data_IF_484161488091
#
_entry.id   IF_484161488091
#
_cell.length_a   1.000
_cell.length_b   1.000
_cell.length_c   1.000
_cell.angle_alpha   90.00
_cell.angle_beta   90.00
_cell.angle_gamma   90.00
#
_symmetry.space_group_name_H-M   'P 1'
#
loop_
_entity.id
_entity.type
_entity.pdbx_description
1 polymer ?
#
# COMPACT_ATOMS: atom_id res chain seq x y z
N UNK A 1 8.31 55.92 -46.88
CA UNK A 1 8.69 57.35 -46.22
C UNK A 1 9.91 56.80 -45.10
N UNK A 2 10.62 57.17 -45.98
CA UNK A 2 12.34 56.50 -44.91
C UNK A 2 12.96 57.48 -43.78
N UNK A 3 13.52 57.56 -42.98
CA UNK A 3 14.61 58.61 -42.33
C UNK A 3 14.07 58.94 -41.28
N UNK A 4 13.95 58.95 -39.82
CA UNK A 4 14.55 59.63 -38.85
C UNK A 4 15.73 59.43 -38.13
N UNK A 5 16.33 60.62 -38.29
CA UNK A 5 17.89 60.80 -37.96
C UNK A 5 18.71 59.85 -36.88
N UNK A 6 19.52 59.16 -37.06
CA UNK A 6 20.94 59.22 -36.36
C UNK A 6 21.19 60.73 -35.70
N UNK A 7 21.94 60.90 -34.33
CA UNK A 7 22.98 61.90 -34.23
C UNK A 7 21.82 62.80 -33.42
N UNK A 8 21.75 62.92 -31.84
CA UNK A 8 21.65 63.67 -30.70
C UNK A 8 22.23 63.50 -29.62
N UNK A 9 23.26 63.33 -28.52
CA UNK A 9 23.24 63.85 -26.93
C UNK A 9 22.67 62.57 -26.46
N UNK A 10 23.75 61.71 -26.04
CA UNK A 10 24.39 62.24 -24.53
C UNK A 10 25.46 61.69 -24.38
N UNK A 11 26.80 62.27 -24.45
CA UNK A 11 28.08 61.92 -23.84
C UNK A 11 27.77 61.26 -22.09
N UNK A 12 27.49 60.18 -21.48
CA UNK A 12 27.94 59.16 -21.13
C UNK A 12 28.96 59.66 -19.90
N UNK A 13 28.98 60.62 -18.88
CA UNK A 13 30.03 60.83 -17.94
C UNK A 13 29.74 59.44 -16.76
N UNK A 14 30.92 58.71 -16.04
CA UNK A 14 30.65 57.51 -15.56
C UNK A 14 30.64 58.29 -14.38
N UNK A 15 29.31 58.19 -13.52
CA UNK A 15 29.14 58.11 -12.28
C UNK A 15 28.99 56.83 -11.45
N UNK A 16 29.97 57.37 -10.90
CA UNK A 16 30.86 55.83 -9.65
C UNK A 16 29.16 55.17 -9.03
N UNK A 17 29.04 53.84 -9.50
CA UNK A 17 28.39 52.72 -9.96
C UNK A 17 28.64 52.24 -8.28
N UNK A 18 27.61 52.63 -7.26
CA UNK A 18 27.46 51.58 -5.77
C UNK A 18 27.08 50.74 -6.43
N UNK A 19 28.22 49.56 -5.72
CA UNK A 19 27.89 47.76 -5.87
C UNK A 19 26.92 47.33 -4.73
N UNK A 20 25.67 47.77 -4.73
CA UNK A 20 24.94 47.46 -3.61
C UNK A 20 23.28 47.44 -4.42
N UNK A 21 23.41 46.22 -5.45
CA UNK A 21 21.94 45.58 -5.66
C UNK A 21 21.92 44.40 -6.11
N UNK A 22 21.61 43.30 -4.87
CA UNK A 22 21.84 42.08 -4.90
C UNK A 22 20.82 40.84 -6.30
N UNK A 23 21.51 40.35 -6.69
CA UNK A 23 21.36 39.18 -7.38
C UNK A 23 19.96 38.61 -7.20
N UNK A 24 19.62 38.90 -7.93
CA UNK A 24 17.73 38.51 -7.89
C UNK A 24 17.61 37.10 -8.64
N UNK A 25 16.72 36.00 -7.96
CA UNK A 25 15.98 34.71 -8.32
C UNK A 25 16.99 33.98 -9.42
N UNK A 26 17.57 32.88 -8.75
CA UNK A 26 17.82 31.93 -9.24
C UNK A 26 18.15 30.60 -9.35
N UNK A 27 16.91 30.44 -8.27
CA UNK A 27 16.90 28.94 -6.71
C UNK A 27 16.02 28.88 -6.84
N UNK A 28 14.96 28.14 -7.30
CA UNK A 28 13.69 27.43 -7.32
C UNK A 28 13.46 26.18 -8.38
N UNK A 29 14.29 25.38 -8.34
CA UNK A 29 14.29 23.84 -8.95
C UNK A 29 14.87 22.87 -8.43
N UNK A 30 14.58 22.80 -6.99
CA UNK A 30 15.07 21.37 -6.28
C UNK A 30 14.10 21.08 -5.44
N UNK A 31 14.02 19.28 -5.38
CA UNK A 31 13.17 18.57 -4.74
C UNK A 31 11.48 18.84 -4.65
N UNK A 32 11.49 18.10 -5.77
CA UNK A 32 10.30 17.28 -6.42
C UNK A 32 10.96 16.01 -5.76
N UNK A 33 10.76 15.52 -4.25
CA UNK A 33 10.90 14.28 -3.56
C UNK A 33 10.10 13.68 -4.37
N UNK A 34 10.21 12.73 -5.31
CA UNK A 34 9.52 11.84 -5.92
C UNK A 34 9.29 10.85 -4.63
N UNK A 35 8.43 10.63 -4.04
CA UNK A 35 7.75 10.28 -3.09
C UNK A 35 7.19 9.08 -3.49
N UNK A 36 8.68 8.19 -3.87
CA UNK A 36 8.26 6.74 -4.00
C UNK A 36 7.42 6.12 -3.74
N UNK A 37 6.08 5.53 -3.89
CA UNK A 37 5.08 5.25 -2.80
C UNK A 37 5.98 3.60 -2.71
N UNK A 38 6.28 3.65 -1.33
CA UNK A 38 6.53 2.68 -0.73
C UNK A 38 5.39 1.59 -0.77
N UNK A 39 5.31 0.76 -1.98
CA UNK A 39 4.76 -0.44 -2.35
C UNK A 39 4.27 -1.09 -0.88
N UNK A 40 2.44 -0.53 -0.79
CA UNK A 40 2.14 -1.27 0.85
C UNK A 40 2.78 -2.53 0.77
N UNK A 41 3.04 -2.87 1.99
CA UNK A 41 3.40 -4.54 2.39
C UNK A 41 2.23 -5.44 2.08
N UNK A 42 2.55 -6.00 0.78
CA UNK A 42 1.33 -6.79 0.49
C UNK A 42 1.02 -7.92 1.80
N UNK A 43 0.16 -7.38 2.72
CA UNK A 43 -0.74 -7.91 3.33
C UNK A 43 -1.23 -9.48 3.01
N UNK A 44 -1.71 -9.64 1.80
CA UNK A 44 -1.87 -10.99 1.22
C UNK A 44 -1.22 -11.94 1.64
N UNK A 45 0.51 -11.77 0.89
CA UNK A 45 1.41 -12.99 0.94
C UNK A 45 1.44 -13.73 2.17
N UNK A 46 0.91 -13.10 3.52
CA UNK A 46 1.49 -13.72 4.74
C UNK A 46 0.43 -14.89 5.64
N UNK A 47 -1.06 -14.84 4.44
CA UNK A 47 -2.19 -15.26 4.46
C UNK A 47 -2.41 -16.31 3.43
N UNK A 48 -2.84 -17.65 3.87
CA UNK A 48 -3.28 -18.66 2.48
C UNK A 48 -4.84 -17.85 2.24
N UNK A 49 -4.22 -17.80 0.73
CA UNK A 49 -5.73 -17.80 -0.15
C UNK A 49 -6.73 -18.60 0.24
N UNK A 50 -6.43 -19.72 0.27
CA UNK A 50 -7.94 -20.34 0.71
C UNK A 50 -7.38 -21.39 1.84
N UNK A 51 -8.53 -21.65 2.77
CA UNK A 51 -8.30 -22.28 3.59
C UNK A 51 -9.40 -23.41 3.17
N UNK A 52 -9.34 -25.25 3.15
CA UNK A 52 -10.33 -26.21 3.27
C UNK A 52 -10.56 -26.72 4.64
N UNK A 53 -11.34 -26.37 4.99
CA UNK A 53 -11.97 -27.08 6.27
C UNK A 53 -13.52 -28.03 5.76
N UNK A 54 -13.39 -29.24 6.60
CA UNK A 54 -14.41 -30.38 7.00
C UNK A 54 -15.46 -30.24 7.68
N UNK A 55 -16.44 -29.53 7.27
CA UNK A 55 -17.80 -29.02 8.47
C UNK A 55 -19.17 -30.03 7.83
N UNK A 56 -19.62 -31.26 8.54
CA UNK A 56 -20.58 -31.76 9.05
C UNK A 56 -20.42 -32.66 7.42
N UNK A 57 -19.32 -33.01 7.12
CA UNK A 57 -19.17 -34.02 6.34
C UNK A 57 -19.29 -33.43 4.86
N UNK A 58 -18.78 -32.22 4.66
CA UNK A 58 -18.84 -31.34 3.55
C UNK A 58 -17.45 -30.67 3.52
N UNK A 59 -16.62 -30.21 2.67
CA UNK A 59 -15.20 -29.74 2.37
C UNK A 59 -15.42 -28.20 1.87
N UNK A 60 -15.66 -27.31 2.65
CA UNK A 60 -15.86 -26.05 2.66
C UNK A 60 -14.42 -25.12 2.03
N UNK A 61 -14.09 -24.52 1.11
CA UNK A 61 -13.35 -23.56 0.81
C UNK A 61 -13.40 -21.73 1.30
N UNK A 62 -13.01 -21.82 2.46
CA UNK A 62 -12.83 -20.26 2.67
C UNK A 62 -11.87 -19.68 2.07
N UNK A 63 -12.46 -18.30 1.45
CA UNK A 63 -11.98 -17.03 0.82
C UNK A 63 -11.32 -16.07 1.64
N UNK A 64 -9.95 -15.72 1.71
CA UNK A 64 -9.26 -14.66 2.65
C UNK A 64 -10.49 -13.56 2.12
N UNK A 65 -10.79 -12.81 2.77
CA UNK A 65 -11.71 -12.23 2.05
C UNK A 65 -11.33 -10.20 3.01
N UNK A 66 -10.82 -10.48 4.11
CA UNK A 66 -9.71 -9.02 4.22
C UNK A 66 -9.23 -9.40 4.98
N UNK A 67 -8.15 -8.09 5.30
CA UNK A 67 -6.85 -8.50 6.91
C UNK A 67 -7.22 -6.87 7.12
N UNK A 68 -7.57 -7.06 8.52
CA UNK A 68 -7.69 -5.44 9.27
C UNK A 68 -6.29 -5.13 9.79
N UNK A 69 -6.14 -3.48 10.01
CA UNK A 69 -4.85 -2.86 10.15
C UNK A 69 -3.77 -3.68 11.77
N UNK A 70 -4.45 -4.71 12.33
CA UNK A 70 -3.83 -5.27 13.23
C UNK A 70 -3.28 -7.04 13.19
N UNK A 71 -3.99 -6.89 11.72
CA UNK A 71 -3.30 -8.28 10.95
C UNK A 71 -4.18 -9.43 11.63
N UNK A 72 -5.58 -9.28 11.46
CA UNK A 72 -6.79 -10.39 11.99
C UNK A 72 -6.78 -10.75 10.34
N UNK A 73 -6.74 -11.98 9.59
CA UNK A 73 -7.62 -12.14 8.59
C UNK A 73 -8.88 -12.74 8.66
N UNK A 74 -9.98 -12.39 8.02
CA UNK A 74 -11.43 -12.87 7.83
C UNK A 74 -11.72 -13.93 6.93
N UNK A 75 -12.02 -14.89 6.97
CA UNK A 75 -12.19 -16.08 5.63
C UNK A 75 -14.19 -15.86 5.63
N UNK A 76 -14.30 -15.96 4.46
CA UNK A 76 -15.72 -16.60 4.41
C UNK A 76 -15.62 -17.65 3.12
N UNK A 77 -17.06 -18.94 3.32
CA UNK A 77 -17.30 -19.79 2.75
C UNK A 77 -19.13 -19.52 2.51
N UNK A 78 -19.62 -20.40 1.50
CA UNK A 78 -21.10 -19.97 1.24
C UNK A 78 -21.90 -20.44 2.73
N UNK A 79 -23.14 -20.19 2.70
CA UNK A 79 -23.91 -20.19 3.53
C UNK A 79 -23.72 -19.15 4.69
N UNK A 80 -23.18 -18.22 4.91
CA UNK A 80 -22.78 -17.36 6.06
C UNK A 80 -21.60 -17.70 6.87
N UNK A 81 -20.94 -18.79 5.90
CA UNK A 81 -20.01 -19.70 6.99
C UNK A 81 -18.48 -18.41 7.23
N UNK A 82 -18.00 -18.09 8.03
CA UNK A 82 -16.94 -17.16 8.41
C UNK A 82 -16.38 -17.63 9.59
N UNK A 83 -14.80 -17.21 9.00
CA UNK A 83 -13.95 -17.61 10.30
C UNK A 83 -12.87 -16.38 10.49
N UNK A 84 -11.83 -16.52 11.40
CA UNK A 84 -10.80 -15.33 11.65
C UNK A 84 -9.83 -16.23 12.60
N UNK A 85 -8.73 -15.66 11.76
CA UNK A 85 -7.12 -15.89 12.34
C UNK A 85 -5.92 -14.92 12.13
N UNK A 86 -5.38 -14.70 13.19
CA UNK A 86 -3.99 -13.85 12.69
C UNK A 86 -2.92 -14.75 12.55
N UNK A 87 -1.70 -13.84 12.55
CA UNK A 87 -0.44 -14.88 12.32
C UNK A 87 0.08 -15.93 13.36
N UNK A 88 0.28 -15.51 14.53
CA UNK A 88 0.58 -15.96 15.69
C UNK A 88 -0.72 -16.74 16.53
N UNK A 89 -2.48 -16.80 15.63
CA UNK A 89 -3.32 -17.18 16.19
C UNK A 89 -4.10 -18.49 16.09
N UNK A 90 -4.80 -18.88 16.54
CA UNK A 90 -6.00 -19.88 16.17
C UNK A 90 -6.92 -19.49 15.55
N UNK A 91 -7.39 -20.41 14.87
CA UNK A 91 -8.69 -20.17 14.03
C UNK A 91 -9.88 -20.54 14.58
N UNK A 92 -10.66 -19.22 14.69
CA UNK A 92 -11.99 -19.12 15.29
C UNK A 92 -13.42 -18.75 14.81
N UNK A 93 -14.48 -19.34 14.91
CA UNK A 93 -15.72 -19.54 13.73
C UNK A 93 -15.89 -17.75 13.92
N UNK A 94 -16.63 -17.46 13.00
CA UNK A 94 -17.45 -15.91 13.53
C UNK A 94 -19.37 -16.17 13.51
N UNK A 95 -20.11 -15.56 14.32
CA UNK A 95 -21.38 -16.19 14.44
C UNK A 95 -21.95 -17.30 14.79
N UNK A 96 -20.48 -17.96 15.35
CA UNK A 96 -21.02 -19.58 16.43
C UNK A 96 -19.88 -20.24 16.69
N UNK A 97 -20.48 -21.42 17.55
CA UNK A 97 -18.79 -22.20 18.01
C UNK A 97 -18.68 -23.31 16.80
N UNK A 98 -18.68 -23.24 15.51
CA UNK A 98 -18.72 -24.67 14.52
C UNK A 98 -17.84 -24.08 13.50
N UNK A 99 -17.05 -24.42 13.12
CA UNK A 99 -16.04 -23.64 11.89
C UNK A 99 -15.22 -25.31 11.36
N UNK A 100 -16.00 -26.43 11.59
CA UNK A 100 -15.58 -27.48 11.69
C UNK A 100 -13.89 -28.04 11.66
N UNK A 101 -13.10 -29.08 11.16
CA UNK A 101 -11.97 -29.34 11.46
C UNK A 101 -10.84 -28.26 11.54
N UNK A 102 -11.61 -27.22 11.51
CA UNK A 102 -9.85 -25.78 11.44
C UNK A 102 -10.15 -25.16 12.59
N UNK A 103 -11.36 -25.18 13.64
CA UNK A 103 -10.54 -24.92 14.66
C UNK A 103 -10.10 -24.76 15.42
N UNK A 104 -9.72 -24.00 15.89
CA UNK A 104 -8.56 -23.87 17.42
C UNK A 104 -7.32 -24.06 16.21
N UNK A 105 -6.70 -24.35 15.16
CA UNK A 105 -5.54 -24.85 14.79
C UNK A 105 -4.90 -23.36 14.18
N UNK A 106 -3.78 -22.99 14.40
CA UNK A 106 -2.84 -21.96 13.92
C UNK A 106 -2.86 -22.20 12.33
N UNK A 107 -2.13 -21.33 11.79
CA UNK A 107 -1.62 -21.55 10.65
C UNK A 107 -1.06 -22.13 9.68
N UNK A 108 0.55 -22.78 11.13
CA UNK A 108 1.22 -23.62 10.64
C UNK A 108 0.75 -24.98 10.77
N UNK A 109 -0.14 -24.91 11.55
CA UNK A 109 -1.32 -26.56 11.76
C UNK A 109 -2.08 -26.91 10.58
N UNK A 110 -2.62 -25.90 9.79
CA UNK A 110 -3.53 -25.51 8.94
C UNK A 110 -2.53 -25.86 7.50
N UNK A 111 -1.25 -25.28 7.27
CA UNK A 111 -0.26 -25.85 6.31
C UNK A 111 0.12 -27.23 6.45
N UNK A 112 0.53 -27.45 7.50
CA UNK A 112 0.83 -28.99 7.47
C UNK A 112 -0.02 -29.87 7.36
N UNK A 113 -1.44 -29.64 7.86
CA UNK A 113 -2.50 -30.68 7.53
C UNK A 113 -3.29 -30.52 5.82
N UNK A 114 -2.69 -29.43 5.16
CA UNK A 114 -2.48 -29.80 3.94
C UNK A 114 -3.94 -28.83 3.97
N UNK A 115 -4.53 -28.11 4.54
CA UNK A 115 -5.64 -27.15 4.79
C UNK A 115 -5.61 -25.75 4.18
N UNK A 116 -4.22 -25.53 4.21
CA UNK A 116 -3.58 -23.78 3.56
C UNK A 116 -3.04 -23.76 2.61
N UNK A 117 -3.79 -22.67 1.45
CA UNK A 117 -3.51 -22.54 0.15
C UNK A 117 -2.97 -21.33 -0.20
N UNK A 118 -1.67 -20.99 -0.70
CA UNK A 118 -0.85 -19.88 -0.97
C UNK A 118 -1.56 -19.76 -2.31
N UNK A 119 -1.66 -18.07 -3.04
CA UNK A 119 -1.47 -17.90 -3.88
C UNK A 119 -0.04 -18.31 -4.55
N UNK A 120 0.30 -19.18 -5.68
CA UNK A 120 1.72 -19.07 -5.83
C UNK A 120 2.03 -18.21 -7.21
N UNK A 121 3.49 -17.47 -6.97
CA UNK A 121 4.25 -16.40 -7.16
C UNK A 121 3.87 -17.29 -9.42
#
# INVERSE_FOLDING_TARGET
MSHMSIWERLCITPTRMSTAMLIGASVALQLSAVASPRAAEDKFADFPFVISCEYKGMFHAFYLSRITPDGLATYVASERLAGTISLDGHAKAVGGSNGGNCLGKTLDQLRASGQAHFLQP
#
